data_IF_548813220455
#
_entry.id   IF_548813220455
#
_cell.length_a   1.000
_cell.length_b   1.000
_cell.length_c   1.000
_cell.angle_alpha   90.00
_cell.angle_beta   90.00
_cell.angle_gamma   90.00
#
_symmetry.space_group_name_H-M   'P 1'
#
loop_
_entity.id
_entity.type
_entity.pdbx_description
1 polymer ?
#
# COMPACT_ATOMS: atom_id res chain seq x y z
N UNK A 1 -25.80 13.12 15.15
CA UNK A 1 -25.19 12.92 16.32
C UNK A 1 -23.73 11.42 16.24
N UNK A 2 -24.12 10.76 14.91
CA UNK A 2 -23.14 9.48 14.64
C UNK A 2 -21.67 10.03 14.00
N UNK A 3 -21.67 11.24 13.58
CA UNK A 3 -20.46 11.73 12.68
C UNK A 3 -19.42 12.42 13.45
N UNK A 4 -19.91 12.86 14.50
CA UNK A 4 -18.91 13.65 15.44
C UNK A 4 -18.83 12.96 16.58
N UNK A 5 -18.92 11.38 16.89
CA UNK A 5 -18.08 10.39 17.58
C UNK A 5 -16.87 9.90 16.59
N UNK A 6 -17.01 9.78 15.25
CA UNK A 6 -15.82 9.90 14.05
C UNK A 6 -14.85 10.24 14.64
N UNK A 7 -14.75 11.62 14.79
CA UNK A 7 -13.71 12.41 14.49
C UNK A 7 -12.60 12.07 15.59
N UNK A 8 -13.12 11.22 16.43
CA UNK A 8 -12.75 11.01 18.16
C UNK A 8 -11.59 9.81 17.92
N UNK A 9 -11.38 9.26 16.72
CA UNK A 9 -11.18 7.71 16.69
C UNK A 9 -9.74 7.78 16.00
N UNK A 10 -9.78 8.88 15.11
CA UNK A 10 -8.55 9.02 14.45
C UNK A 10 -7.10 9.86 15.18
N UNK A 11 -6.07 8.75 15.40
CA UNK A 11 -5.16 9.43 16.05
C UNK A 11 -4.58 10.31 15.64
N UNK A 12 -3.68 11.61 16.65
CA UNK A 12 -3.15 12.59 15.81
C UNK A 12 -2.47 12.55 14.45
N UNK A 13 -1.93 12.02 14.54
CA UNK A 13 -0.56 11.36 13.36
C UNK A 13 -1.71 11.18 11.96
N UNK A 14 -2.78 10.80 11.99
CA UNK A 14 -3.61 10.74 11.11
C UNK A 14 -4.37 12.13 10.31
N UNK A 15 -4.93 12.94 11.48
CA UNK A 15 -5.42 14.33 11.31
C UNK A 15 -4.58 15.39 10.70
N UNK A 16 -2.77 14.86 11.28
CA UNK A 16 -1.97 15.83 10.51
C UNK A 16 -1.50 16.04 9.56
N UNK A 17 -1.76 14.52 9.26
CA UNK A 17 -1.38 13.43 7.87
C UNK A 17 -2.30 14.34 6.75
N UNK A 18 -3.59 14.30 7.01
CA UNK A 18 -4.74 14.45 6.29
C UNK A 18 -4.38 16.65 6.33
N UNK A 19 -4.44 17.00 7.60
CA UNK A 19 -4.11 18.28 7.09
C UNK A 19 -3.02 18.86 6.60
N UNK A 20 -1.93 18.30 6.39
CA UNK A 20 -0.55 18.53 5.07
C UNK A 20 -1.08 18.51 3.81
N UNK A 21 -2.06 17.92 3.99
CA UNK A 21 -3.21 17.34 2.80
C UNK A 21 -3.26 18.47 2.08
N UNK A 22 -4.45 18.85 2.82
CA UNK A 22 -5.19 20.09 2.13
C UNK A 22 -6.79 19.35 2.63
N UNK A 23 -7.11 18.21 3.57
CA UNK A 23 -7.80 17.26 3.87
C UNK A 23 -8.28 17.17 5.80
N UNK A 24 -9.51 17.34 5.74
CA UNK A 24 -10.47 17.58 7.33
C UNK A 24 -10.67 15.62 7.90
N UNK A 25 -10.63 15.54 8.92
CA UNK A 25 -11.88 14.22 9.37
C UNK A 25 -12.76 13.89 8.67
N UNK A 26 -13.44 15.06 8.35
CA UNK A 26 -15.02 15.47 7.90
C UNK A 26 -14.73 15.26 6.09
N UNK A 27 -13.59 15.15 5.36
CA UNK A 27 -13.58 15.27 4.48
C UNK A 27 -13.56 13.58 3.97
N UNK A 28 -12.85 12.95 5.07
CA UNK A 28 -12.31 11.40 5.08
C UNK A 28 -13.24 10.74 4.74
N UNK A 29 -14.16 11.06 6.30
CA UNK A 29 -15.53 10.79 6.12
C UNK A 29 -16.80 10.69 5.01
N UNK A 30 -16.72 12.05 4.53
CA UNK A 30 -17.71 12.28 3.50
C UNK A 30 -16.88 11.74 2.65
N UNK A 31 -15.86 11.13 1.82
CA UNK A 31 -15.26 10.32 0.79
C UNK A 31 -15.37 8.81 1.13
N UNK A 32 -15.58 8.32 2.83
CA UNK A 32 -15.85 6.69 3.03
C UNK A 32 -17.36 6.74 2.60
N UNK A 33 -18.31 7.70 2.71
CA UNK A 33 -19.84 7.68 2.70
C UNK A 33 -20.17 6.98 1.09
N UNK A 34 -19.63 6.73 0.49
CA UNK A 34 -18.98 6.92 -1.32
C UNK A 34 -18.65 5.76 -1.22
N UNK A 35 -17.44 4.85 -0.29
CA UNK A 35 -16.43 4.05 -1.11
C UNK A 35 -17.01 3.02 0.13
N UNK A 36 -17.92 2.28 0.28
CA UNK A 36 -18.08 1.19 1.53
C UNK A 36 -17.60 0.25 1.49
N UNK A 37 -16.74 -0.31 0.13
CA UNK A 37 -15.77 -1.41 -0.05
C UNK A 37 -14.16 -0.77 0.82
N UNK A 38 -13.98 0.40 0.31
CA UNK A 38 -12.86 0.94 1.19
C UNK A 38 -12.47 0.07 2.69
N UNK A 39 -10.74 -0.24 2.33
CA UNK A 39 -9.95 -0.43 3.96
C UNK A 39 -9.92 0.89 4.83
N UNK A 40 -9.84 1.71 4.15
CA UNK A 40 -9.78 3.21 5.15
C UNK A 40 -10.74 2.76 6.38
N UNK A 41 -12.48 2.23 5.85
CA UNK A 41 -13.93 1.63 6.87
C UNK A 41 -12.78 1.84 8.53
N UNK A 42 -11.85 0.88 8.38
CA UNK A 42 -11.11 -0.10 9.93
C UNK A 42 -9.94 1.06 10.03
N UNK A 43 -9.84 2.03 9.46
CA UNK A 43 -8.28 3.07 9.69
C UNK A 43 -9.05 3.28 11.37
N UNK A 44 -10.24 3.88 11.58
CA UNK A 44 -10.57 3.92 13.04
C UNK A 44 -10.21 2.56 13.97
N UNK A 45 -10.38 1.51 13.97
CA UNK A 45 -10.18 0.14 14.57
C UNK A 45 -8.39 -0.32 14.33
N UNK A 46 -7.18 0.48 13.51
CA UNK A 46 -6.29 -0.19 13.53
C UNK A 46 -5.52 0.60 15.35
N UNK A 47 -4.57 -0.09 15.65
CA UNK A 47 -3.71 0.22 16.70
C UNK A 47 -2.81 1.96 16.52
N UNK A 48 -2.89 2.43 17.30
CA UNK A 48 -2.33 3.67 17.52
C UNK A 48 -0.84 3.78 16.49
N UNK A 49 -0.12 2.66 16.62
CA UNK A 49 1.24 2.55 16.26
C UNK A 49 0.75 1.95 14.49
N UNK A 50 -0.40 1.61 14.12
CA UNK A 50 -0.29 1.04 12.76
C UNK A 50 -1.01 2.53 12.26
N UNK A 51 -2.08 2.90 13.24
CA UNK A 51 -1.77 4.67 12.37
C UNK A 51 -1.24 5.67 12.10
N UNK A 52 0.35 5.63 13.03
CA UNK A 52 1.27 6.12 12.90
C UNK A 52 1.73 6.09 11.82
N UNK A 53 2.14 4.66 11.49
CA UNK A 53 2.87 4.02 10.17
C UNK A 53 1.66 4.30 8.49
N UNK A 54 0.35 4.57 8.92
CA UNK A 54 -0.25 4.73 7.98
C UNK A 54 0.04 6.34 7.53
N UNK A 55 0.13 7.17 8.19
CA UNK A 55 0.41 8.52 8.02
C UNK A 55 1.73 8.65 7.83
N UNK A 56 2.63 7.93 8.63
CA UNK A 56 3.98 8.33 7.79
C UNK A 56 4.26 7.64 6.21
N UNK A 57 3.29 6.67 5.96
CA UNK A 57 3.37 6.37 4.69
C UNK A 57 2.83 6.86 3.50
N UNK A 58 1.63 7.61 4.12
CA UNK A 58 0.68 8.76 3.26
C UNK A 58 1.77 10.28 3.06
N UNK A 59 2.66 10.34 4.06
CA UNK A 59 3.75 11.53 3.72
C UNK A 59 4.63 11.23 2.85
N UNK A 60 5.22 9.77 2.85
CA UNK A 60 6.21 9.25 2.02
C UNK A 60 5.96 8.88 0.81
N UNK A 61 4.61 8.38 0.11
CA UNK A 61 3.90 8.88 -1.06
C UNK A 61 3.97 9.82 -1.42
N UNK A 62 2.95 10.67 -0.92
CA UNK A 62 3.25 12.14 -1.34
C UNK A 62 4.38 12.95 -1.47
N UNK A 63 5.42 12.78 -0.32
CA UNK A 63 6.81 13.26 -1.08
C UNK A 63 7.60 12.62 -2.08
N UNK A 64 7.51 11.67 -2.37
CA UNK A 64 8.19 10.64 -3.63
C UNK A 64 7.08 11.09 -4.83
N UNK A 65 6.09 11.27 -5.06
CA UNK A 65 5.30 11.01 -5.95
C UNK A 65 3.56 12.24 -5.77
N UNK A 66 4.16 13.70 -5.78
CA UNK A 66 3.13 14.57 -5.53
C UNK A 66 2.01 14.21 -6.56
N UNK A 67 2.23 13.83 -7.63
CA UNK A 67 0.94 13.73 -8.59
C UNK A 67 -0.20 12.92 -8.34
N UNK A 68 0.11 12.07 -6.99
CA UNK A 68 -0.72 11.18 -6.75
C UNK A 68 -1.73 11.50 -6.10
N UNK A 69 -2.67 11.42 -6.05
CA UNK A 69 -4.25 12.57 -5.18
C UNK A 69 -3.88 11.98 -3.87
N UNK A 70 -4.27 13.30 -2.48
CA UNK A 70 -4.02 13.31 -1.44
C UNK A 70 -4.86 11.76 -0.88
N UNK A 71 -6.15 11.39 -1.77
CA UNK A 71 -6.99 10.86 -1.03
C UNK A 71 -6.58 9.10 -1.01
N UNK A 72 -5.92 9.32 -2.43
CA UNK A 72 -5.70 7.84 -3.06
C UNK A 72 -3.62 7.72 -2.46
N UNK A 73 -3.19 8.86 -2.01
CA UNK A 73 -1.67 8.26 -0.98
C UNK A 73 -2.62 7.58 0.41
N UNK A 74 -3.99 8.35 0.72
CA UNK A 74 -4.13 7.57 2.30
C UNK A 74 -4.92 6.33 2.03
N UNK A 75 -4.92 5.90 1.22
CA UNK A 75 -5.85 4.51 0.68
C UNK A 75 -4.70 3.79 0.63
N UNK A 76 -3.48 3.76 -0.12
CA UNK A 76 -2.59 3.29 -0.35
C UNK A 76 -1.83 2.69 0.57
N UNK A 77 -1.22 4.02 1.42
CA UNK A 77 -0.54 3.68 2.66
C UNK A 77 -1.83 2.74 3.67
N UNK A 78 -2.70 3.27 3.85
CA UNK A 78 -3.84 2.25 5.02
C UNK A 78 -3.51 0.66 4.13
N UNK A 79 -3.70 0.14 2.89
CA UNK A 79 -3.77 -0.58 2.71
C UNK A 79 -2.89 -1.34 2.38
N UNK A 80 -1.36 -0.78 2.28
CA UNK A 80 0.17 -1.23 2.50
C UNK A 80 0.32 -1.66 4.13
N UNK A 81 -0.28 -0.83 5.36
CA UNK A 81 -0.35 -1.29 6.49
C UNK A 81 -1.06 -2.41 7.02
N UNK A 82 -2.57 -2.55 6.22
CA UNK A 82 -3.43 -3.45 6.83
C UNK A 82 -2.93 -4.89 6.20
N UNK A 83 -2.60 -5.12 4.72
CA UNK A 83 -2.48 -6.23 3.54
C UNK A 83 -0.90 -6.68 4.38
N UNK A 84 -0.06 -5.71 4.76
CA UNK A 84 1.45 -6.21 5.32
C UNK A 84 1.27 -7.29 6.56
N UNK A 85 0.56 -6.41 7.48
CA UNK A 85 0.15 -7.18 8.62
C UNK A 85 -0.79 -8.78 8.39
N UNK A 86 -1.98 -8.83 7.71
CA UNK A 86 -2.61 -9.62 7.28
C UNK A 86 -2.08 -10.74 6.65
N UNK A 87 -0.40 -10.52 5.71
CA UNK A 87 -0.16 -11.11 5.12
C UNK A 87 1.66 -11.82 5.53
N UNK A 88 1.65 -11.26 6.90
CA UNK A 88 2.94 -11.30 7.37
C UNK A 88 4.22 -10.87 7.01
N UNK A 89 4.24 -9.82 6.18
CA UNK A 89 5.45 -9.07 5.58
C UNK A 89 5.56 -7.95 6.25
N UNK A 90 6.90 -7.57 6.02
CA UNK A 90 7.41 -6.06 6.59
C UNK A 90 6.73 -4.75 6.04
N UNK A 91 6.03 -3.74 6.42
CA UNK A 91 5.38 -3.11 6.01
C UNK A 91 6.30 -1.94 5.25
N UNK A 92 7.92 -1.57 5.43
CA UNK A 92 8.37 -1.35 4.58
C UNK A 92 9.28 -2.06 3.95
N UNK A 93 8.90 -2.79 3.55
CA UNK A 93 9.37 -4.14 2.19
C UNK A 93 8.02 -4.03 1.60
N UNK A 94 6.90 -4.19 1.68
CA UNK A 94 6.13 -4.02 0.70
C UNK A 94 6.00 -2.33 -0.33
N UNK A 95 6.17 -1.27 1.00
CA UNK A 95 5.76 0.04 0.41
C UNK A 95 7.21 0.05 -0.10
N UNK A 96 8.37 -0.08 0.03
CA UNK A 96 9.32 -0.12 -0.86
C UNK A 96 9.61 -1.13 -2.32
N UNK A 97 8.66 -1.88 -2.84
CA UNK A 97 8.42 -2.66 -4.22
C UNK A 97 7.02 -2.05 -4.54
N UNK A 98 5.94 -0.99 -3.81
CA UNK A 98 5.68 -0.22 -4.20
C UNK A 98 5.80 0.42 -5.03
N UNK A 99 6.84 1.69 -4.41
CA UNK A 99 7.53 2.73 -4.72
C UNK A 99 8.69 2.51 -6.13
N UNK A 100 9.18 0.75 -5.85
CA UNK A 100 10.25 0.44 -7.31
C UNK A 100 9.93 0.42 -8.04
N UNK A 101 8.47 -0.40 -8.08
CA UNK A 101 7.50 -0.71 -9.44
C UNK A 101 6.53 0.43 -10.12
N UNK A 102 6.03 1.13 -9.53
CA UNK A 102 5.19 2.09 -9.87
C UNK A 102 5.36 3.56 -9.53
N UNK A 103 6.43 3.76 -8.41
CA UNK A 103 6.21 5.08 -7.94
C UNK A 103 4.68 5.67 -7.17
N UNK A 104 3.81 4.20 -6.93
CA UNK A 104 2.65 4.34 -6.06
C UNK A 104 1.87 4.80 -7.30
N UNK A 105 1.57 5.10 -8.70
CA UNK A 105 0.86 5.18 -9.49
C UNK A 105 0.26 3.96 -9.58
N UNK A 106 -1.35 4.22 -9.43
CA UNK A 106 -2.15 2.74 -9.31
C UNK A 106 -2.80 2.98 -10.53
N UNK A 107 -2.41 3.85 -11.95
CA UNK A 107 -2.71 3.48 -13.39
C UNK A 107 -1.69 2.75 -14.35
N UNK A 108 -0.72 2.79 -13.52
CA UNK A 108 0.60 1.89 -14.15
C UNK A 108 0.75 1.11 -15.13
N UNK A 109 1.08 1.08 -15.93
CA UNK A 109 1.18 -0.05 -16.99
C UNK A 109 2.10 -0.32 -17.46
N UNK A 110 3.03 -1.48 -17.95
CA UNK A 110 4.32 -1.81 -18.36
C UNK A 110 4.33 -2.46 -19.66
N UNK A 111 4.68 -2.25 -20.46
CA UNK A 111 5.39 -2.76 -21.71
C UNK A 111 4.66 -4.78 -21.94
N UNK A 112 5.45 -4.97 -20.14
CA UNK A 112 5.13 -6.83 -20.40
C UNK A 112 3.59 -7.06 -19.94
N UNK A 113 2.57 -5.94 -19.95
CA UNK A 113 1.14 -6.01 -19.30
C UNK A 113 1.11 -6.09 -17.87
N UNK A 114 2.58 -5.69 -16.49
CA UNK A 114 2.01 -5.25 -15.65
C UNK A 114 1.42 -4.05 -14.76
N UNK A 115 0.35 -4.36 -14.23
CA UNK A 115 -0.49 -3.42 -13.64
C UNK A 115 -0.37 -3.36 -12.10
N UNK A 116 -1.03 -1.88 -12.04
CA UNK A 116 -1.31 -1.05 -10.61
C UNK A 116 0.11 -0.42 -9.99
N UNK A 117 -0.11 -0.40 -8.86
CA UNK A 117 0.84 0.29 -7.74
C UNK A 117 1.84 -0.82 -7.53
N UNK A 118 1.62 -2.11 -7.47
CA UNK A 118 2.75 -3.29 -7.66
C UNK A 118 2.95 -3.91 -8.78
N UNK A 119 2.84 -3.34 -9.77
CA UNK A 119 3.23 -4.12 -11.25
C UNK A 119 2.49 -5.55 -11.19
N UNK A 120 1.32 -6.19 -10.89
CA UNK A 120 1.15 -7.30 -10.70
C UNK A 120 1.04 -7.90 -11.92
N UNK A 121 1.26 -9.18 -12.88
CA UNK A 121 1.04 -9.23 -13.85
C UNK A 121 -0.63 -10.32 -13.58
N UNK A 122 -2.00 -9.60 -14.14
CA UNK A 122 -3.27 -10.52 -14.17
C UNK A 122 -2.71 -11.53 -14.79
N UNK A 123 -2.99 -11.43 -16.11
CA UNK A 123 -3.16 -12.75 -16.58
C UNK A 123 -1.93 -14.35 -16.54
N UNK A 124 -0.85 -13.98 -15.35
CA UNK A 124 -0.70 -15.38 -14.84
C UNK A 124 -0.93 -15.50 -13.13
N UNK A 125 -1.62 -14.41 -12.61
CA UNK A 125 -1.84 -14.56 -11.45
C UNK A 125 -3.65 -14.34 -11.05
N UNK A 126 -4.01 -14.23 -12.55
CA UNK A 126 -6.09 -13.90 -12.33
C UNK A 126 -6.47 -15.14 -11.31
N UNK A 127 -6.31 -16.51 -11.90
CA UNK A 127 -6.61 -17.48 -10.91
C UNK A 127 -7.39 -17.47 -8.98
N UNK A 128 -5.44 -16.69 -8.64
CA UNK A 128 -4.93 -16.58 -7.26
C UNK A 128 -5.64 -15.49 -7.10
N UNK A 129 -6.07 -14.44 -7.49
CA UNK A 129 -6.01 -13.44 -7.34
C UNK A 129 -8.29 -13.24 -6.78
N UNK A 130 -8.69 -14.06 -8.30
CA UNK A 130 -9.99 -14.11 -7.83
C UNK A 130 -10.22 -15.09 -7.10
N UNK A 131 -9.51 -15.71 -6.46
CA UNK A 131 -10.18 -16.98 -5.13
C UNK A 131 -9.82 -15.78 -4.03
N UNK A 132 -8.90 -14.26 -4.14
CA UNK A 132 -8.75 -13.76 -2.95
C UNK A 132 -9.70 -12.28 -3.19
N UNK A 133 -10.71 -12.40 -3.59
CA UNK A 133 -11.24 -11.25 -4.22
C UNK A 133 -11.58 -9.95 -4.98
N UNK A 134 -10.22 -10.32 -5.94
CA UNK A 134 -9.53 -9.19 -6.85
C UNK A 134 -10.33 -10.24 -8.27
N UNK A 135 -11.83 -9.37 -8.59
CA UNK A 135 -12.25 -10.23 -9.27
C UNK A 135 -11.99 -9.81 -10.83
N UNK A 136 -11.24 -8.75 -11.06
CA UNK A 136 -11.57 -8.04 -12.03
C UNK A 136 -10.10 -8.00 -12.89
N UNK A 137 -9.73 -7.56 -14.04
CA UNK A 137 -8.16 -7.02 -14.64
C UNK A 137 -8.36 -5.37 -14.16
N UNK A 138 -9.63 -5.08 -14.40
CA UNK A 138 -9.52 -3.88 -13.89
C UNK A 138 -9.10 -3.34 -12.03
N UNK A 139 -9.74 -3.82 -11.30
CA UNK A 139 -9.50 -3.79 -10.05
C UNK A 139 -7.86 -3.51 -9.60
N UNK A 140 -7.33 -4.10 -10.80
CA UNK A 140 -5.92 -3.80 -10.50
C UNK A 140 -5.09 -2.18 -10.47
N UNK A 141 -6.14 -1.48 -10.55
CA UNK A 141 -6.11 0.03 -10.72
C UNK A 141 -6.27 0.65 -9.59
N UNK A 142 -7.55 -0.21 -8.44
CA UNK A 142 -7.76 -0.03 -7.51
C UNK A 142 -6.59 0.05 -6.86
N UNK A 143 -6.13 1.33 -5.89
CA UNK A 143 -5.14 0.94 -5.28
C UNK A 143 -4.68 0.13 -3.64
N UNK A 144 -5.81 0.02 -3.61
CA UNK A 144 -6.33 -0.97 -2.08
C UNK A 144 -5.68 -2.72 -2.89
N UNK A 145 -6.73 -2.96 -4.30
CA UNK A 145 -7.09 -4.34 -4.77
C UNK A 145 -5.39 -4.22 -5.04
N UNK A 146 -4.92 -3.54 -5.76
CA UNK A 146 -3.46 -3.95 -6.52
C UNK A 146 -2.52 -4.05 -5.30
N UNK A 147 -2.61 -2.91 -4.17
CA UNK A 147 -1.65 -3.32 -2.85
C UNK A 147 -1.72 -4.75 -2.39
N UNK A 148 -3.47 -4.91 -2.05
CA UNK A 148 -3.66 -6.00 -1.64
C UNK A 148 -3.05 -7.46 -2.82
N UNK A 149 -2.98 -7.19 -3.69
CA UNK A 149 -2.44 -8.67 -5.10
C UNK A 149 -0.81 -8.60 -4.58
N UNK A 150 -0.41 -7.24 -4.41
CA UNK A 150 1.56 -7.31 -4.09
C UNK A 150 1.79 -7.54 -3.13
N UNK A 151 0.99 -7.54 -2.15
CA UNK A 151 1.34 -8.14 -0.60
C UNK A 151 1.26 -9.61 -0.41
N UNK A 152 0.17 -10.24 -1.52
CA UNK A 152 -0.82 -11.44 -1.22
C UNK A 152 0.58 -11.91 -2.20
N UNK A 153 1.72 -12.17 -3.36
CA UNK A 153 2.18 -12.33 -4.13
C UNK A 153 3.69 -12.57 -3.44
N UNK A 154 3.84 -11.23 -2.97
CA UNK A 154 5.49 -11.15 -1.70
C UNK A 154 5.14 -12.23 -0.46
N UNK A 155 4.53 -12.22 0.03
CA UNK A 155 4.16 -13.09 0.80
C UNK A 155 4.16 -14.86 0.46
N UNK A 156 3.67 -14.83 -0.04
CA UNK A 156 3.31 -16.62 -0.90
C UNK A 156 5.15 -16.61 -1.24
N UNK A 157 6.07 -15.75 -2.19
CA UNK A 157 7.05 -16.19 -2.59
C UNK A 157 7.80 -16.13 -1.36
N UNK A 158 8.04 -15.23 -0.26
CA UNK A 158 8.88 -15.66 0.86
C UNK A 158 8.70 -16.36 1.26
N UNK A 159 7.61 -17.55 1.30
CA UNK A 159 6.90 -18.58 2.17
C UNK A 159 7.59 -19.78 1.38
N UNK A 160 7.54 -19.92 -0.08
CA UNK A 160 8.00 -20.60 -0.59
C UNK A 160 9.57 -20.73 -0.79
N UNK A 161 10.17 -19.51 -0.60
CA UNK A 161 11.55 -19.43 -0.99
C UNK A 161 12.29 -19.68 0.00
N UNK A 162 12.22 -18.75 1.06
CA UNK A 162 12.34 -19.09 2.31
C UNK A 162 13.46 -17.39 2.69
N UNK A 163 13.61 -16.70 2.02
CA UNK A 163 14.24 -14.83 1.85
C UNK A 163 13.60 -13.91 1.06
N UNK A 164 13.83 -12.93 1.42
CA UNK A 164 13.52 -11.97 0.86
C UNK A 164 14.38 -11.74 -0.21
N UNK A 165 15.48 -11.81 -0.12
CA UNK A 165 15.91 -11.44 -1.87
C UNK A 165 15.87 -12.96 -2.75
N UNK A 166 15.22 -13.85 -2.26
CA UNK A 166 15.37 -15.03 -3.04
C UNK A 166 13.39 -14.67 -3.76
N UNK A 167 12.86 -14.09 -2.79
CA UNK A 167 11.28 -13.64 -3.33
C UNK A 167 10.99 -12.58 -4.16
N UNK A 168 12.18 -11.49 -3.82
CA UNK A 168 12.28 -10.49 -4.85
C UNK A 168 12.59 -10.76 -5.90
N UNK A 169 13.81 -11.93 -6.24
CA UNK A 169 13.56 -12.14 -7.51
C UNK A 169 13.26 -13.16 -7.82
N UNK A 170 12.07 -13.78 -7.46
CA UNK A 170 10.82 -14.33 -7.78
C UNK A 170 9.48 -12.87 -8.72
N UNK A 171 9.67 -12.58 -7.85
CA UNK A 171 9.26 -11.12 -7.87
C UNK A 171 8.79 -10.51 -8.79
N UNK A 172 9.96 -10.31 -9.35
CA UNK A 172 10.81 -9.36 -10.36
C UNK A 172 10.92 -9.92 -11.94
N UNK A 173 10.40 -11.61 -11.53
CA UNK A 173 10.47 -12.17 -12.68
C UNK A 173 12.12 -12.73 -13.31
N UNK A 174 12.81 -12.78 -12.37
CA UNK A 174 14.08 -12.93 -12.71
C UNK A 174 15.11 -13.02 -12.01
N UNK A 175 16.20 -12.87 -12.05
CA UNK A 175 17.59 -12.67 -10.89
C UNK A 175 18.22 -11.02 -11.46
N UNK A 176 18.41 -9.98 -10.51
CA UNK A 176 18.76 -8.29 -10.59
C UNK A 176 19.40 -7.86 -9.80
N UNK A 177 20.70 -8.18 -9.35
CA UNK A 177 21.07 -7.32 -8.36
C UNK A 177 20.23 -5.67 -8.49
N UNK A 178 20.49 -5.36 -9.37
CA UNK A 178 19.67 -3.58 -9.56
C UNK A 178 18.73 -3.69 -8.99
N UNK A 179 17.68 -4.04 -9.21
CA UNK A 179 16.47 -4.47 -8.40
C UNK A 179 16.66 -4.79 -7.24
N UNK A 180 17.05 -5.71 -6.78
CA UNK A 180 17.44 -5.73 -5.23
C UNK A 180 18.10 -4.83 -4.96
N UNK A 181 18.74 -4.00 -5.03
CA UNK A 181 19.62 -2.77 -4.46
C UNK A 181 18.66 -1.68 -4.62
N UNK A 182 17.76 -1.20 -5.16
CA UNK A 182 16.72 -0.39 -5.55
C UNK A 182 15.60 -0.76 -4.00
N UNK A 183 14.88 -1.76 -3.96
CA UNK A 183 14.29 -2.06 -3.26
C UNK A 183 14.70 -2.08 -1.65
N UNK A 184 15.87 -2.54 -1.83
CA UNK A 184 16.68 -2.90 -0.32
C UNK A 184 16.80 -1.33 0.46
N UNK A 185 17.50 -0.21 -0.67
CA UNK A 185 17.75 1.28 -0.35
C UNK A 185 16.49 1.91 -0.24
N UNK A 186 15.48 1.78 -0.87
CA UNK A 186 14.47 2.41 -0.48
C UNK A 186 13.63 1.59 1.10
N UNK A 187 13.95 0.26 1.03
CA UNK A 187 13.69 0.02 2.50
C UNK A 187 14.38 0.31 3.73
N UNK A 188 15.33 0.46 3.68
CA UNK A 188 16.01 1.49 4.39
C UNK A 188 15.44 2.89 4.41
N UNK A 189 15.48 3.34 3.93
CA UNK A 189 14.94 4.59 4.05
C UNK A 189 13.85 4.81 4.68
N UNK A 190 12.87 3.82 4.25
CA UNK A 190 11.49 3.85 4.53
C UNK A 190 11.16 3.11 6.13
N UNK A 191 12.21 2.54 6.56
CA UNK A 191 12.40 1.52 7.88
C UNK A 191 12.82 3.01 8.92
N UNK A 192 13.63 3.76 8.31
CA UNK A 192 14.25 4.63 9.76
C UNK A 192 12.55 5.63 9.64
N UNK A 193 12.11 5.73 8.65
CA UNK A 193 11.19 6.88 8.79
C UNK A 193 9.69 6.46 9.32
N UNK A 194 9.77 5.23 9.63
CA UNK A 194 8.28 4.69 10.34
C UNK A 194 8.82 4.18 11.68
N UNK A 195 10.05 4.05 12.00
CA UNK A 195 10.86 3.36 13.11
C UNK A 195 11.85 4.33 13.48
N UNK A 196 11.58 5.75 13.85
CA UNK A 196 12.64 6.50 14.12
C UNK A 196 13.40 5.98 15.48
N UNK A 197 14.68 5.95 15.79
CA UNK A 197 15.26 5.67 17.13
C UNK A 197 15.43 6.70 17.98
#
# INVERSE_FOLDING_TARGET
>A
MAIEARDAEYHQSIKDALRSMGLSPKDLTAWLLRHPESILHKLGSFSADDQRKVATVTRYIRGTNPSVAPMTALRTAGALVYYSAKYGIPVHLSTAVAHTESRFDPKAVSNKGAMGIMQVMWRVHNGLLQANGIATKDDMFNPEKGVAAGCLLLSRYINAYGSIPKALARYYGGSSTAYFRKVNTKMANIRSSIYPQ
#
